data_IF_475430819841
#
_entry.id   IF_475430819841
#
_cell.length_a   1.000
_cell.length_b   1.000
_cell.length_c   1.000
_cell.angle_alpha   90.00
_cell.angle_beta   90.00
_cell.angle_gamma   90.00
#
_symmetry.space_group_name_H-M   'P 1'
#
loop_
_entity.id
_entity.type
_entity.pdbx_description
1 polymer ?
#
# COMPACT_ATOMS: atom_id res chain seq x y z
N UNK A 1 -39.81 27.91 -2.41
CA UNK A 1 -38.78 27.22 -1.61
C UNK A 1 -37.11 28.01 -2.14
N UNK A 2 -37.22 28.75 -0.97
CA UNK A 2 -35.88 29.82 -1.44
C UNK A 2 -34.78 28.77 -1.37
N UNK A 3 -33.95 29.44 -2.31
CA UNK A 3 -32.29 28.71 -2.46
C UNK A 3 -31.79 30.03 -1.39
N UNK A 4 -31.26 29.31 -0.52
CA UNK A 4 -30.29 30.17 0.08
C UNK A 4 -28.71 29.80 0.20
N UNK A 5 -28.09 31.22 -0.60
CA UNK A 5 -26.98 31.27 -0.98
C UNK A 5 -25.67 30.60 -0.21
N UNK A 6 -24.72 30.07 -1.01
CA UNK A 6 -23.55 30.03 -0.15
C UNK A 6 -23.04 31.50 0.22
N UNK A 7 -22.30 31.98 1.67
CA UNK A 7 -22.04 33.08 2.06
C UNK A 7 -20.47 33.08 1.76
N UNK A 8 -19.84 33.91 0.82
CA UNK A 8 -18.81 34.08 0.38
C UNK A 8 -17.72 35.31 1.69
N UNK A 9 -17.71 34.31 2.42
CA UNK A 9 -17.01 35.57 3.70
C UNK A 9 -15.53 34.55 3.97
N UNK A 10 -14.64 35.45 3.45
CA UNK A 10 -13.21 36.12 4.14
C UNK A 10 -13.14 35.16 5.26
N UNK A 11 -11.77 34.41 5.05
CA UNK A 11 -11.21 34.06 6.76
C UNK A 11 -10.56 35.46 7.44
N UNK A 12 -11.28 35.25 8.55
CA UNK A 12 -11.23 36.03 9.66
C UNK A 12 -10.11 35.73 10.64
N UNK A 13 -9.29 36.32 10.89
CA UNK A 13 -8.05 36.08 11.59
C UNK A 13 -8.63 36.53 13.08
N UNK A 14 -9.33 36.85 13.16
CA UNK A 14 -9.53 37.79 14.75
C UNK A 14 -10.97 36.72 15.38
N UNK A 15 -11.46 35.66 14.92
CA UNK A 15 -11.71 34.34 15.27
C UNK A 15 -11.02 33.45 15.66
N UNK A 16 -9.41 33.65 15.56
CA UNK A 16 -9.16 32.35 16.10
C UNK A 16 -7.99 32.71 17.47
N UNK A 17 -9.09 33.43 18.50
CA UNK A 17 -8.54 33.17 19.58
C UNK A 17 -9.06 32.33 20.83
N UNK A 18 -7.90 31.39 21.12
CA UNK A 18 -8.33 30.24 22.21
C UNK A 18 -8.87 30.47 22.98
N UNK A 19 -10.39 29.88 23.93
CA UNK A 19 -11.09 29.64 24.59
C UNK A 19 -10.16 28.69 26.02
N UNK A 20 -9.61 29.10 26.87
CA UNK A 20 -8.45 28.54 27.77
C UNK A 20 -9.52 27.38 28.65
N UNK A 21 -8.77 26.07 28.70
CA UNK A 21 -9.05 25.30 30.22
C UNK A 21 -8.30 23.75 29.76
N UNK A 22 -7.18 23.81 30.58
CA UNK A 22 -6.48 22.42 31.57
C UNK A 22 -6.36 21.02 30.98
N UNK A 23 -4.92 21.12 31.03
CA UNK A 23 -3.95 19.89 30.75
C UNK A 23 -2.58 20.12 30.04
N UNK A 24 -1.60 19.59 30.50
CA UNK A 24 -0.04 19.75 29.98
C UNK A 24 0.36 19.58 28.31
N UNK A 25 -0.83 19.26 27.77
CA UNK A 25 -0.40 19.12 26.29
C UNK A 25 -1.32 19.64 25.22
N UNK A 26 -0.98 20.63 24.31
CA UNK A 26 -1.68 21.33 23.75
C UNK A 26 -1.52 20.29 22.46
N UNK A 27 -2.97 19.73 21.48
CA UNK A 27 -2.48 19.00 20.13
C UNK A 27 -3.38 20.14 19.23
N UNK A 28 -3.01 20.46 18.44
CA UNK A 28 -3.53 21.92 17.39
C UNK A 28 -4.08 20.77 16.15
N UNK A 29 -5.37 20.31 15.35
CA UNK A 29 -5.62 19.57 14.05
C UNK A 29 -5.92 20.85 13.61
N UNK A 30 -5.67 20.94 12.22
CA UNK A 30 -6.16 21.99 11.05
C UNK A 30 -6.96 20.99 9.98
N UNK A 31 -8.01 20.91 10.25
CA UNK A 31 -8.91 20.63 9.21
C UNK A 31 -9.53 21.43 8.21
N UNK A 32 -8.73 21.41 6.76
CA UNK A 32 -9.16 22.27 5.59
C UNK A 32 -10.40 21.22 4.64
N UNK A 33 -11.47 21.70 4.41
CA UNK A 33 -12.42 20.88 3.21
C UNK A 33 -11.56 20.70 1.99
N UNK A 34 -10.28 21.29 1.69
CA UNK A 34 -9.65 21.06 0.58
C UNK A 34 -8.35 20.05 0.88
N UNK A 35 -7.46 20.11 1.57
CA UNK A 35 -6.78 18.76 2.31
C UNK A 35 -6.55 18.87 3.58
N UNK A 36 -6.08 17.68 4.15
CA UNK A 36 -5.03 17.78 5.56
C UNK A 36 -3.70 17.43 5.54
N UNK A 37 -3.44 18.97 5.76
CA UNK A 37 -2.53 19.04 5.80
C UNK A 37 -1.73 17.89 7.47
N UNK A 38 0.10 18.19 7.07
CA UNK A 38 0.51 17.56 8.16
C UNK A 38 0.49 17.80 9.47
N UNK A 39 0.29 16.88 10.35
CA UNK A 39 0.32 16.90 11.79
C UNK A 39 1.33 16.95 12.69
N UNK A 40 1.75 18.38 12.97
CA UNK A 40 2.95 19.20 13.76
C UNK A 40 2.74 18.87 15.63
N UNK A 41 2.96 17.59 16.18
CA UNK A 41 3.21 17.84 17.40
C UNK A 41 4.45 18.16 18.56
N UNK A 42 4.33 20.10 18.81
CA UNK A 42 4.58 20.61 19.14
C UNK A 42 4.76 20.17 21.00
N UNK A 43 6.08 19.57 21.64
CA UNK A 43 6.01 18.90 22.84
C UNK A 43 6.81 20.52 23.43
N UNK A 44 5.99 20.98 24.68
CA UNK A 44 6.43 21.68 26.13
C UNK A 44 5.34 22.96 25.66
N UNK A 45 5.80 23.80 26.75
CA UNK A 45 4.94 25.09 26.75
C UNK A 45 5.40 26.36 25.66
N UNK A 46 4.77 26.93 24.55
CA UNK A 46 4.89 27.70 23.53
C UNK A 46 4.24 28.66 23.84
N UNK A 47 5.09 29.80 23.15
CA UNK A 47 4.50 30.92 23.22
C UNK A 47 3.84 31.57 21.98
N UNK A 48 2.95 32.28 21.86
CA UNK A 48 2.37 32.63 20.52
C UNK A 48 3.70 33.44 19.53
N UNK A 49 3.89 33.81 20.23
CA UNK A 49 5.57 34.70 19.37
C UNK A 49 6.23 33.42 18.94
N UNK A 50 7.13 32.31 19.32
CA UNK A 50 7.39 31.47 19.61
C UNK A 50 6.64 30.63 17.96
N UNK A 51 5.61 30.59 18.31
CA UNK A 51 4.99 29.74 16.39
C UNK A 51 4.87 30.78 16.03
N UNK A 52 4.77 32.02 15.61
CA UNK A 52 5.25 32.70 14.81
C UNK A 52 6.37 33.12 13.76
N UNK A 53 7.81 32.50 15.09
CA UNK A 53 8.76 32.57 14.31
C UNK A 53 9.08 31.30 13.46
N UNK A 54 8.53 29.82 14.13
CA UNK A 54 8.67 28.56 13.92
C UNK A 54 8.21 28.61 12.65
N UNK A 55 6.95 29.37 11.91
CA UNK A 55 6.26 29.40 10.59
C UNK A 55 7.23 30.33 9.52
N UNK A 56 7.67 31.14 10.11
CA UNK A 56 8.45 32.24 9.27
C UNK A 56 9.36 31.22 8.71
N UNK A 57 10.37 30.35 9.34
CA UNK A 57 11.54 30.31 8.80
C UNK A 57 11.16 28.19 7.75
N UNK A 58 10.16 28.20 7.78
CA UNK A 58 9.89 27.24 6.48
C UNK A 58 10.70 27.01 5.70
N UNK A 59 11.30 28.11 5.01
CA UNK A 59 12.33 27.57 3.70
C UNK A 59 13.55 26.84 3.82
N UNK A 60 13.75 26.98 5.08
CA UNK A 60 15.17 26.29 4.99
C UNK A 60 15.32 24.15 5.36
N UNK A 61 13.81 24.21 5.49
CA UNK A 61 13.92 22.73 5.57
C UNK A 61 14.04 21.71 3.85
N UNK A 62 13.77 22.65 2.87
CA UNK A 62 13.91 22.32 1.71
C UNK A 62 15.66 22.27 1.42
N UNK A 63 16.50 22.90 1.98
CA UNK A 63 17.83 22.95 1.22
C UNK A 63 19.03 22.05 2.21
N UNK A 64 18.31 20.91 2.95
CA UNK A 64 19.42 19.99 3.48
C UNK A 64 20.51 18.98 2.42
N UNK A 65 21.24 19.73 2.08
CA UNK A 65 22.32 19.24 1.10
C UNK A 65 22.38 17.71 1.21
N UNK A 66 21.92 16.84 0.01
CA UNK A 66 22.26 15.28 0.23
C UNK A 66 23.39 15.43 -0.42
N UNK A 67 24.61 14.79 -0.17
CA UNK A 67 25.60 14.61 -0.70
C UNK A 67 25.94 14.29 -2.13
N UNK A 68 26.55 14.72 -2.97
CA UNK A 68 25.56 14.38 -4.43
C UNK A 68 25.85 13.20 -5.31
N UNK A 69 25.15 12.66 -5.37
CA UNK A 69 24.62 11.21 -6.25
C UNK A 69 25.35 11.30 -7.27
N UNK A 70 26.86 10.47 -7.41
CA UNK A 70 27.60 9.92 -8.33
C UNK A 70 26.08 9.93 -9.90
N UNK A 71 25.88 10.62 -10.81
CA UNK A 71 25.07 10.27 -11.89
C UNK A 71 25.82 9.35 -12.73
N UNK A 72 25.15 8.14 -11.93
CA UNK A 72 25.45 6.95 -13.37
C UNK A 72 25.38 7.54 -14.66
N UNK A 73 26.21 7.27 -15.78
CA UNK A 73 25.97 7.37 -17.21
C UNK A 73 25.09 7.33 -17.86
N UNK A 74 23.42 7.31 -17.67
CA UNK A 74 22.85 6.72 -18.40
C UNK A 74 22.24 6.33 -19.90
N UNK A 75 23.31 5.59 -20.33
CA UNK A 75 23.23 4.88 -21.67
C UNK A 75 21.84 4.61 -22.23
N UNK A 76 21.15 5.53 -23.17
CA UNK A 76 19.90 5.27 -24.03
C UNK A 76 19.77 3.85 -24.41
N UNK A 77 18.82 3.04 -24.47
CA UNK A 77 18.30 1.83 -24.73
C UNK A 77 18.27 1.96 -26.58
N UNK A 78 19.39 0.98 -27.16
CA UNK A 78 18.49 1.08 -28.81
C UNK A 78 16.84 0.31 -28.39
N UNK A 79 15.97 1.55 -29.18
CA UNK A 79 14.55 1.31 -29.41
C UNK A 79 14.52 -0.06 -30.40
N UNK A 80 13.19 -0.96 -30.92
CA UNK A 80 13.26 -1.72 -31.28
C UNK A 80 12.89 -1.14 -33.03
N UNK A 81 13.12 -0.23 -33.30
CA UNK A 81 13.22 0.77 -34.89
C UNK A 81 14.85 0.52 -34.72
N UNK A 82 15.66 1.21 -34.37
CA UNK A 82 16.53 0.91 -34.10
C UNK A 82 17.40 -0.13 -34.59
N UNK A 83 17.05 -1.26 -34.10
CA UNK A 83 17.75 -2.31 -34.32
C UNK A 83 17.12 -3.09 -35.15
N UNK A 84 16.07 -2.86 -35.75
CA UNK A 84 15.18 -3.55 -36.95
C UNK A 84 16.34 -3.04 -37.97
N UNK A 85 16.28 -1.58 -37.74
CA UNK A 85 17.28 -0.61 -38.70
C UNK A 85 19.13 -1.06 -39.64
N UNK A 86 19.40 -1.86 -38.04
CA UNK A 86 20.89 -2.08 -37.79
C UNK A 86 20.52 -3.44 -38.67
N UNK A 87 19.81 -4.20 -38.51
CA UNK A 87 19.47 -5.45 -38.96
C UNK A 87 19.30 -5.23 -40.44
N UNK A 88 18.89 -4.56 -40.93
CA UNK A 88 18.30 -4.16 -42.55
C UNK A 88 19.97 -3.81 -43.18
N UNK A 89 20.35 -2.59 -42.61
CA UNK A 89 21.51 -2.62 -42.62
C UNK A 89 22.46 -3.32 -42.87
N UNK A 90 23.05 -3.97 -42.16
CA UNK A 90 23.91 -5.11 -41.99
C UNK A 90 23.50 -6.56 -42.89
N UNK A 91 22.26 -6.81 -43.12
CA UNK A 91 21.89 -7.62 -44.35
C UNK A 91 22.40 -6.87 -45.86
N UNK A 92 22.71 -5.79 -45.75
CA UNK A 92 23.30 -5.45 -46.92
C UNK A 92 24.73 -5.02 -47.33
N UNK A 93 25.06 -5.55 -46.08
CA UNK A 93 26.79 -5.98 -45.81
C UNK A 93 27.57 -4.61 -45.62
N UNK A 94 26.97 -3.92 -44.85
CA UNK A 94 27.63 -2.55 -44.68
C UNK A 94 28.42 -2.75 -43.30
N UNK A 95 29.27 -1.77 -43.44
CA UNK A 95 30.46 -1.57 -42.49
C UNK A 95 30.06 -1.47 -41.27
N UNK A 96 30.25 -1.86 -40.22
CA UNK A 96 29.67 -1.19 -38.30
C UNK A 96 29.89 -0.11 -38.15
N UNK A 97 30.68 0.49 -38.42
CA UNK A 97 31.63 2.34 -38.56
C UNK A 97 30.11 2.79 -38.89
N UNK A 98 29.87 2.59 -40.40
CA UNK A 98 28.85 3.33 -41.30
C UNK A 98 27.35 3.21 -40.44
N UNK A 99 27.02 1.77 -39.84
CA UNK A 99 25.70 1.48 -39.56
C UNK A 99 25.26 1.92 -37.77
N UNK A 100 26.99 2.25 -37.58
CA UNK A 100 26.25 2.65 -36.24
C UNK A 100 26.67 4.19 -36.48
N UNK A 101 27.17 5.35 -37.44
CA UNK A 101 27.18 6.74 -37.30
C UNK A 101 25.32 7.15 -37.72
N UNK A 102 25.21 5.84 -38.62
CA UNK A 102 23.51 6.48 -39.33
C UNK A 102 22.35 5.74 -38.13
N UNK A 103 22.46 5.43 -37.28
CA UNK A 103 21.78 4.63 -35.98
C UNK A 103 21.89 5.40 -34.63
N UNK A 104 23.37 6.23 -35.06
CA UNK A 104 23.94 7.09 -34.03
C UNK A 104 23.91 6.21 -32.84
N UNK A 105 24.66 4.89 -32.63
CA UNK A 105 24.62 4.40 -32.03
C UNK A 105 26.38 3.92 -31.50
N UNK A 106 26.74 3.55 -30.35
CA UNK A 106 28.17 2.60 -30.56
C UNK A 106 28.28 1.56 -31.53
N UNK A 107 29.53 1.75 -31.94
CA UNK A 107 30.23 0.43 -32.87
C UNK A 107 29.82 -0.89 -32.39
N UNK A 108 29.56 -1.18 -31.23
CA UNK A 108 29.81 -2.12 -30.03
C UNK A 108 28.14 -2.64 -29.89
N UNK A 109 27.26 -1.89 -30.29
CA UNK A 109 26.19 -1.86 -30.10
C UNK A 109 25.13 -2.39 -31.41
N UNK A 110 25.89 -2.19 -32.57
CA UNK A 110 25.53 -2.56 -33.62
C UNK A 110 26.27 -4.24 -33.89
N UNK A 111 27.55 -4.40 -33.41
CA UNK A 111 28.07 -5.34 -32.99
C UNK A 111 27.09 -6.77 -32.57
N UNK A 112 26.68 -6.49 -31.43
CA UNK A 112 25.99 -6.74 -30.22
C UNK A 112 24.82 -7.55 -30.53
N UNK A 113 24.17 -6.51 -31.46
CA UNK A 113 22.62 -6.94 -32.21
C UNK A 113 22.66 -7.33 -33.16
N UNK A 114 23.58 -7.43 -33.80
CA UNK A 114 23.84 -8.32 -35.44
C UNK A 114 24.45 -10.03 -34.86
N UNK A 115 25.08 -9.63 -33.68
CA UNK A 115 25.02 -11.02 -32.97
C UNK A 115 24.26 -12.16 -32.45
N UNK A 116 23.34 -10.97 -32.00
CA UNK A 116 22.21 -11.73 -31.21
C UNK A 116 21.07 -11.90 -32.15
N UNK A 117 21.10 -11.33 -33.06
CA UNK A 117 19.89 -11.64 -34.27
C UNK A 117 20.44 -12.98 -35.17
N UNK A 118 21.76 -13.02 -35.72
CA UNK A 118 22.39 -14.01 -36.24
C UNK A 118 22.26 -15.50 -35.01
N UNK A 119 22.67 -15.85 -33.67
CA UNK A 119 22.64 -16.68 -32.96
C UNK A 119 21.74 -17.01 -32.54
N UNK A 120 20.45 -16.13 -32.45
CA UNK A 120 18.86 -16.65 -31.62
C UNK A 120 17.66 -15.95 -32.69
N UNK A 121 17.81 -15.53 -34.20
CA UNK A 121 16.85 -14.75 -34.63
C UNK A 121 15.76 -13.87 -34.27
N UNK A 122 16.56 -13.25 -33.09
CA UNK A 122 16.19 -12.23 -32.63
C UNK A 122 16.57 -11.13 -31.90
N UNK A 123 15.66 -10.29 -32.67
CA UNK A 123 16.68 -8.57 -31.62
C UNK A 123 15.69 -8.16 -30.12
N UNK A 124 15.09 -8.72 -29.99
CA UNK A 124 13.92 -8.42 -28.82
C UNK A 124 14.89 -8.64 -27.10
N UNK A 125 14.98 -7.24 -26.31
CA UNK A 125 15.78 -6.90 -25.34
C UNK A 125 15.29 -8.50 -24.48
N UNK A 126 16.15 -9.06 -23.98
CA UNK A 126 15.90 -10.15 -23.08
C UNK A 126 15.83 -9.47 -21.72
N UNK A 127 14.66 -10.11 -21.05
CA UNK A 127 14.36 -9.62 -19.58
C UNK A 127 15.79 -9.92 -18.74
N UNK A 128 15.88 -9.20 -17.87
CA UNK A 128 17.28 -8.47 -17.25
C UNK A 128 17.13 -10.13 -15.73
N UNK A 129 18.34 -10.42 -15.64
CA UNK A 129 17.68 -11.60 -14.16
C UNK A 129 17.53 -10.92 -13.29
N UNK A 130 17.30 -9.64 -12.98
CA UNK A 130 17.07 -9.24 -11.48
C UNK A 130 17.87 -9.23 -10.59
N UNK A 131 18.04 -8.40 -9.17
CA UNK A 131 18.42 -9.01 -8.36
C UNK A 131 18.11 -10.09 -7.45
N UNK A 132 19.08 -10.95 -7.03
CA UNK A 132 19.39 -12.37 -6.39
C UNK A 132 18.27 -11.93 -4.96
N UNK A 133 17.27 -12.77 -4.91
CA UNK A 133 16.75 -13.11 -3.38
C UNK A 133 17.72 -13.19 -2.08
N UNK A 134 17.85 -12.50 -1.35
CA UNK A 134 17.85 -12.59 -0.04
C UNK A 134 18.29 -13.61 0.98
N UNK A 135 16.83 -14.33 0.69
CA UNK A 135 16.37 -15.67 1.42
C UNK A 135 16.56 -16.84 0.35
N UNK A 136 16.57 -17.75 1.02
CA UNK A 136 16.88 -19.35 0.20
C UNK A 136 15.22 -20.14 0.06
N UNK A 137 15.18 -20.95 -0.73
CA UNK A 137 13.90 -22.01 -1.12
C UNK A 137 13.39 -22.31 0.46
N UNK A 138 14.41 -22.59 1.25
CA UNK A 138 14.34 -23.22 2.83
C UNK A 138 13.82 -21.90 3.34
N UNK A 139 14.30 -20.83 3.66
CA UNK A 139 13.80 -20.05 4.23
C UNK A 139 12.12 -19.78 3.98
N UNK A 140 11.81 -19.12 2.88
CA UNK A 140 10.75 -19.47 2.02
C UNK A 140 9.66 -20.13 2.19
N UNK A 141 9.87 -21.58 2.36
CA UNK A 141 9.03 -22.42 2.58
C UNK A 141 9.23 -22.55 4.33
N UNK A 142 9.84 -22.39 5.25
CA UNK A 142 9.91 -22.15 6.45
C UNK A 142 8.70 -20.98 7.13
N UNK A 143 8.99 -19.67 6.20
CA UNK A 143 8.20 -18.37 6.30
C UNK A 143 6.82 -18.89 6.33
N UNK A 144 6.44 -19.71 5.16
CA UNK A 144 4.55 -20.34 4.67
C UNK A 144 4.39 -20.81 6.03
N UNK A 145 4.83 -22.21 6.14
CA UNK A 145 4.92 -22.95 7.50
C UNK A 145 4.42 -21.99 8.11
N UNK A 146 5.22 -21.18 8.89
CA UNK A 146 4.39 -20.75 10.16
C UNK A 146 2.98 -19.75 9.99
N UNK A 147 2.97 -19.12 8.66
CA UNK A 147 1.54 -18.71 8.36
C UNK A 147 0.14 -19.60 8.29
N UNK A 148 0.55 -20.86 7.82
CA UNK A 148 -0.35 -21.76 7.45
C UNK A 148 -0.74 -22.21 8.91
N UNK A 149 0.66 -22.67 9.67
CA UNK A 149 0.00 -23.44 11.01
C UNK A 149 -0.45 -23.04 11.82
N UNK A 150 -0.02 -21.56 11.99
CA UNK A 150 -0.69 -20.45 12.66
C UNK A 150 -0.90 -19.06 11.77
N UNK A 151 -2.20 -19.39 11.82
CA UNK A 151 -2.75 -17.96 10.85
C UNK A 151 -2.80 -16.89 11.37
N UNK A 152 -2.50 -16.74 13.02
CA UNK A 152 -2.47 -15.36 13.32
C UNK A 152 -1.12 -14.49 13.66
N UNK A 153 -0.23 -15.71 13.52
CA UNK A 153 1.26 -15.03 13.57
C UNK A 153 1.87 -13.79 12.93
N UNK A 154 2.64 -12.79 13.58
CA UNK A 154 3.07 -11.54 13.33
C UNK A 154 4.10 -11.88 12.20
N UNK A 155 4.44 -10.53 11.24
CA UNK A 155 5.62 -10.77 10.24
C UNK A 155 6.70 -10.86 11.49
N UNK A 156 6.37 -9.40 12.80
CA UNK A 156 7.96 -10.00 13.82
C UNK A 156 7.96 -11.07 14.23
N UNK A 157 6.96 -11.79 14.29
CA UNK A 157 7.46 -13.58 15.00
C UNK A 157 8.69 -14.38 13.92
N UNK A 158 7.59 -13.93 12.67
CA UNK A 158 8.36 -14.89 11.21
C UNK A 158 9.61 -14.53 11.07
N UNK A 159 9.98 -13.18 10.96
CA UNK A 159 11.50 -12.44 11.11
C UNK A 159 12.15 -13.00 12.53
N UNK A 160 11.70 -13.10 13.34
CA UNK A 160 12.37 -13.86 14.79
C UNK A 160 13.13 -15.02 14.25
N UNK A 161 12.24 -15.80 13.74
CA UNK A 161 12.69 -17.58 13.82
C UNK A 161 13.07 -17.47 12.36
N UNK A 162 13.22 -16.92 11.59
CA UNK A 162 14.00 -16.83 10.39
C UNK A 162 15.39 -16.33 10.58
N UNK A 163 16.68 -16.48 10.63
CA UNK A 163 18.18 -16.21 10.86
C UNK A 163 18.68 -15.43 10.07
N UNK A 164 18.11 -14.31 8.94
CA UNK A 164 17.96 -13.49 8.16
C UNK A 164 18.06 -12.68 8.24
N UNK A 165 18.57 -11.58 8.21
CA UNK A 165 18.47 -9.95 8.07
C UNK A 165 17.15 -9.58 7.42
N UNK A 166 15.99 -9.82 7.20
CA UNK A 166 15.05 -9.37 6.59
C UNK A 166 14.04 -8.32 6.98
N UNK A 167 13.99 -6.46 6.10
CA UNK A 167 12.57 -6.09 6.37
C UNK A 167 11.05 -6.82 6.54
N UNK A 168 10.19 -6.63 7.42
CA UNK A 168 8.88 -7.09 7.55
C UNK A 168 8.07 -7.74 6.29
N UNK A 169 8.76 -6.10 5.21
CA UNK A 169 8.00 -6.06 4.40
C UNK A 169 8.33 -7.11 2.73
N UNK A 170 9.19 -8.00 3.62
CA UNK A 170 9.97 -8.86 2.63
C UNK A 170 9.03 -10.38 2.55
N UNK A 171 8.80 -10.45 4.02
CA UNK A 171 7.92 -11.59 4.14
C UNK A 171 6.41 -11.08 4.41
N UNK A 172 6.23 -10.20 3.84
CA UNK A 172 4.53 -10.10 3.03
C UNK A 172 4.58 -10.27 1.67
N UNK A 173 5.51 -10.33 1.65
CA UNK A 173 5.97 -10.30 -0.41
C UNK A 173 6.31 -11.97 -0.59
N UNK A 174 6.65 -13.08 0.30
CA UNK A 174 6.79 -14.46 0.60
C UNK A 174 5.91 -14.80 0.51
N UNK A 175 5.02 -14.34 1.25
CA UNK A 175 3.36 -14.91 1.79
C UNK A 175 2.52 -14.21 0.23
N UNK A 176 2.55 -13.32 0.10
CA UNK A 176 1.91 -13.11 -1.33
C UNK A 176 2.18 -14.22 -2.29
N UNK A 177 3.62 -14.35 -2.71
CA UNK A 177 3.81 -15.25 -3.78
C UNK A 177 3.04 -16.37 -3.45
N UNK A 178 3.06 -17.12 -2.03
CA UNK A 178 2.20 -18.06 -1.78
C UNK A 178 0.65 -17.81 -2.23
N UNK A 179 -0.20 -16.88 -2.22
CA UNK A 179 -1.34 -16.46 -2.15
C UNK A 179 -1.73 -16.49 -0.92
N UNK A 180 -1.31 -16.14 0.43
CA UNK A 180 -1.32 -15.96 1.60
C UNK A 180 -1.43 -14.14 1.89
N UNK A 181 -2.56 -13.86 2.15
CA UNK A 181 -2.78 -12.33 2.49
C UNK A 181 -3.37 -12.27 4.11
N UNK A 182 -2.63 -10.89 4.79
CA UNK A 182 -3.19 -10.46 6.03
C UNK A 182 -4.57 -10.17 5.51
N UNK A 183 -5.70 -10.95 6.14
CA UNK A 183 -6.94 -10.34 6.30
C UNK A 183 -7.73 -10.16 7.47
N UNK A 184 -8.79 -9.75 7.67
CA UNK A 184 -9.47 -9.41 9.14
C UNK A 184 -10.05 -11.03 9.17
N UNK A 185 -9.85 -11.53 10.03
CA UNK A 185 -10.95 -12.99 10.44
C UNK A 185 -12.14 -12.59 10.64
N UNK A 186 -12.57 -14.11 9.84
CA UNK A 186 -14.34 -14.10 9.87
C UNK A 186 -14.95 -14.32 11.17
N UNK A 187 -15.15 -13.16 11.50
CA UNK A 187 -16.01 -13.25 13.44
C UNK A 187 -17.82 -13.41 13.03
N UNK A 188 -18.32 -14.63 13.22
CA UNK A 188 -19.34 -15.12 13.33
C UNK A 188 -19.63 -16.03 14.80
N UNK A 189 -21.00 -15.36 15.55
CA UNK A 189 -21.43 -16.48 16.58
C UNK A 189 -21.86 -17.80 16.02
N UNK A 190 -21.25 -18.35 16.35
CA UNK A 190 -21.79 -19.96 16.51
C UNK A 190 -22.91 -20.72 16.33
N UNK A 191 -23.84 -20.57 15.72
CA UNK A 191 -25.49 -21.15 15.97
C UNK A 191 -25.05 -22.01 15.79
N UNK A 192 -25.71 -22.86 16.94
CA UNK A 192 -25.77 -24.55 16.97
C UNK A 192 -26.71 -25.04 16.10
N UNK A 193 -27.07 -26.56 15.54
CA UNK A 193 -27.77 -26.79 14.95
C UNK A 193 -29.03 -26.82 15.38
N UNK A 194 -29.48 -26.52 16.63
CA UNK A 194 -31.21 -26.34 17.31
C UNK A 194 -31.47 -24.53 16.83
N UNK A 195 -30.39 -23.63 17.24
CA UNK A 195 -30.28 -22.24 16.80
C UNK A 195 -30.51 -21.89 15.29
N UNK A 196 -30.22 -22.58 14.48
CA UNK A 196 -29.97 -22.67 13.08
C UNK A 196 -31.28 -23.00 12.77
N UNK A 197 -31.84 -24.64 13.08
CA UNK A 197 -33.46 -24.98 13.03
C UNK A 197 -34.58 -23.92 13.37
N UNK A 198 -34.37 -23.66 14.62
CA UNK A 198 -35.18 -22.47 15.27
C UNK A 198 -35.39 -21.16 14.58
N UNK A 199 -34.17 -20.45 14.17
CA UNK A 199 -34.35 -19.40 12.89
C UNK A 199 -34.68 -19.76 11.77
N UNK A 200 -34.53 -20.37 11.22
CA UNK A 200 -35.07 -21.20 10.06
C UNK A 200 -36.61 -21.19 9.90
N UNK A 201 -36.83 -21.64 11.00
CA UNK A 201 -39.15 -22.27 11.18
C UNK A 201 -39.18 -20.92 11.77
N UNK A 202 -38.62 -20.15 12.12
CA UNK A 202 -38.77 -18.46 12.68
C UNK A 202 -39.40 -17.87 11.51
N UNK A 203 -38.19 -17.83 10.31
CA UNK A 203 -38.52 -17.36 9.57
C UNK A 203 -39.21 -17.89 8.28
N UNK A 204 -39.33 -19.14 8.51
CA UNK A 204 -40.52 -19.90 7.32
C UNK A 204 -41.58 -19.56 7.79
N UNK A 205 -41.98 -19.43 9.26
CA UNK A 205 -43.53 -19.02 9.81
C UNK A 205 -43.78 -17.56 9.41
N UNK A 206 -42.68 -16.79 9.22
CA UNK A 206 -43.46 -15.17 9.15
C UNK A 206 -42.99 -14.96 7.61
N UNK A 207 -42.95 -15.37 6.18
CA UNK A 207 -42.03 -15.50 5.28
C UNK A 207 -43.61 -14.89 4.59
N UNK A 208 -44.32 -15.56 4.74
CA UNK A 208 -45.68 -14.66 4.10
C UNK A 208 -46.29 -13.18 5.26
N UNK A 209 -45.88 -12.81 6.10
CA UNK A 209 -46.21 -11.85 6.81
C UNK A 209 -45.74 -10.38 6.00
N UNK A 210 -47.39 -10.01 5.60
CA UNK A 210 -47.21 -8.26 5.40
C UNK A 210 -47.05 -6.91 5.95
N UNK A 211 -46.63 -5.78 5.58
CA UNK A 211 -46.46 -4.45 6.57
C UNK A 211 -47.42 -4.46 8.17
N UNK A 212 -48.56 -4.98 7.94
CA UNK A 212 -49.07 -4.57 8.83
C UNK A 212 -49.40 -5.71 10.18
N UNK A 213 -48.75 -6.83 9.71
CA UNK A 213 -48.42 -7.77 10.87
C UNK A 213 -47.19 -7.37 11.33
N UNK A 214 -46.15 -7.11 10.13
CA UNK A 214 -44.87 -6.41 11.15
C UNK A 214 -45.13 -5.20 11.89
N UNK A 215 -46.09 -4.38 11.80
CA UNK A 215 -46.23 -3.31 12.47
C UNK A 215 -46.82 -3.49 14.06
N UNK A 216 -47.49 -4.94 14.46
CA UNK A 216 -47.50 -5.68 15.64
C UNK A 216 -46.34 -6.01 16.31
N UNK A 217 -44.98 -5.93 15.66
CA UNK A 217 -43.74 -6.61 16.53
C UNK A 217 -43.46 -5.13 16.60
N UNK A 218 -42.63 -5.03 18.19
CA UNK A 218 -41.74 -4.20 19.17
C UNK A 218 -40.46 -4.85 18.93
N UNK A 219 -39.10 -4.18 18.50
CA UNK A 219 -37.79 -4.87 18.69
C UNK A 219 -37.34 -4.15 19.63
N UNK A 220 -37.01 -4.94 20.68
CA UNK A 220 -36.19 -4.42 21.80
C UNK A 220 -34.62 -5.23 21.43
N UNK A 221 -33.43 -4.04 21.88
CA UNK A 221 -32.33 -4.59 21.84
C UNK A 221 -31.35 -3.98 23.18
N UNK A 222 -30.50 -4.55 23.83
CA UNK A 222 -29.44 -3.89 24.98
C UNK A 222 -27.90 -3.96 24.29
N UNK A 223 -27.45 -3.01 23.76
CA UNK A 223 -26.13 -2.64 23.45
C UNK A 223 -25.23 -1.83 24.44
N UNK A 224 -24.27 -2.18 24.59
CA UNK A 224 -23.17 -2.00 25.40
C UNK A 224 -22.19 -0.73 24.14
N UNK A 225 -21.68 0.13 25.16
CA UNK A 225 -20.89 1.39 24.62
C UNK A 225 -19.72 1.53 25.42
N UNK A 226 -18.48 1.25 24.89
CA UNK A 226 -16.93 1.09 25.83
C UNK A 226 -16.57 3.04 25.19
N UNK A 227 -16.07 3.58 26.37
CA UNK A 227 -15.37 5.05 26.12
C UNK A 227 -13.65 4.89 25.25
N UNK A 228 -13.59 3.40 25.26
CA UNK A 228 -11.69 3.41 25.05
C UNK A 228 -12.47 2.46 23.93
N UNK A 229 -11.41 2.31 22.70
CA UNK A 229 -11.07 0.98 21.83
C UNK A 229 -10.20 0.28 22.35
N UNK A 230 -10.30 -0.83 22.62
CA UNK A 230 -9.54 -2.19 22.30
C UNK A 230 -9.96 -2.14 21.35
N UNK A 231 -8.99 -1.98 20.11
CA UNK A 231 -8.74 -2.18 18.78
C UNK A 231 -9.17 -3.72 18.29
N UNK A 232 -8.68 -4.66 19.76
CA UNK A 232 -8.28 -6.20 19.28
C UNK A 232 -8.39 -6.99 17.59
N UNK A 233 -7.65 -6.20 16.89
CA UNK A 233 -7.20 -5.86 15.66
C UNK A 233 -6.86 -7.07 15.31
N UNK A 234 -6.78 -8.19 15.53
CA UNK A 234 -6.10 -9.69 15.21
C UNK A 234 -6.40 -9.95 13.20
N UNK A 235 -5.42 -10.04 12.76
CA UNK A 235 -5.56 -10.21 10.98
C UNK A 235 -4.77 -11.72 10.97
N UNK A 236 -5.35 -12.43 9.99
CA UNK A 236 -4.98 -13.89 9.80
C UNK A 236 -4.95 -13.77 8.54
N UNK A 237 -3.62 -14.71 8.50
CA UNK A 237 -2.73 -15.23 6.87
C UNK A 237 -3.61 -16.15 6.28
N UNK A 238 -4.54 -15.89 4.91
CA UNK A 238 -5.20 -17.17 4.55
C UNK A 238 -5.44 -16.81 3.20
N UNK A 239 -5.84 -17.90 2.54
CA UNK A 239 -5.82 -17.87 0.89
C UNK A 239 -7.60 -17.02 1.05
N UNK A 240 -7.81 -16.73 -0.55
CA UNK A 240 -8.97 -16.47 -0.91
C UNK A 240 -9.68 -17.48 -1.05
N UNK A 241 -11.38 -17.38 -0.31
CA UNK A 241 -12.08 -18.26 -0.26
C UNK A 241 -11.89 -19.15 0.77
N UNK A 242 -10.78 -19.31 2.01
CA UNK A 242 -10.77 -19.94 3.47
C UNK A 242 -11.30 -18.80 4.40
N UNK A 243 -12.85 -18.51 3.68
CA UNK A 243 -13.31 -17.27 5.28
C UNK A 243 -13.64 -18.35 6.10
N UNK A 244 -14.46 -19.41 5.76
CA UNK A 244 -14.88 -20.45 6.75
C UNK A 244 -14.27 -21.38 7.45
N UNK A 245 -12.86 -21.27 6.71
CA UNK A 245 -11.97 -22.50 7.69
C UNK A 245 -11.15 -21.98 8.71
N UNK A 246 -11.70 -20.57 9.16
CA UNK A 246 -10.68 -20.00 10.03
C UNK A 246 -11.15 -20.39 11.72
N UNK A 247 -9.99 -20.65 12.47
CA UNK A 247 -10.88 -21.30 13.71
C UNK A 247 -11.36 -20.20 14.46
#
# INVERSE_FOLDING_TARGET
MTRFGTPALTYDRDRLLPTDKHGSIMIWVTVSCVSARPIVALKGRTTGEKYREVLANKEDFRKRNIPGKCARRHFSQLSEFERDLIIGLKTAVRSTRRDAGQVNCSECAVRNCWEQWTREGTHARKTGSGATRKTTRREDRRIMRQALVDPTVTRSTIRADVSVAIVPQTISRHLAEANLKSKRPFRALPLTPKHRQLHLQWCQARSMWNVTDWQKVVFSNESRFVLGTDDNRVWVWRRTGEQYNSP
#
